data_IF_196084833003
#
_entry.id   IF_196084833003
#
_cell.length_a   1.000
_cell.length_b   1.000
_cell.length_c   1.000
_cell.angle_alpha   90.00
_cell.angle_beta   90.00
_cell.angle_gamma   90.00
#
_symmetry.space_group_name_H-M   'P 1'
#
loop_
_entity.id
_entity.type
_entity.pdbx_description
1 polymer ?
#
# COMPACT_ATOMS: atom_id res chain seq x y z
N UNK A 1 -12.77 -2.89 -6.13
CA UNK A 1 -11.72 -2.54 -4.54
C UNK A 1 -11.76 -1.33 -4.10
N UNK A 2 -12.71 -1.08 -2.81
CA UNK A 2 -12.15 0.39 -2.36
C UNK A 2 -11.17 0.72 -1.15
N UNK A 3 -10.03 1.31 -0.90
CA UNK A 3 -9.17 1.45 -0.08
C UNK A 3 -9.48 2.68 0.18
N UNK A 4 -8.94 3.09 1.81
CA UNK A 4 -8.59 4.39 1.85
C UNK A 4 -7.11 4.63 1.54
N UNK A 5 -6.88 5.38 0.86
CA UNK A 5 -5.05 5.57 0.43
C UNK A 5 -4.41 7.42 1.06
N UNK A 6 -3.94 7.57 1.77
CA UNK A 6 -3.51 8.16 2.47
C UNK A 6 -4.32 8.99 3.10
N UNK A 7 -5.74 8.48 3.87
CA UNK A 7 -6.97 9.14 4.02
C UNK A 7 -8.02 9.64 2.70
N UNK A 8 -7.59 9.23 1.53
CA UNK A 8 -8.27 9.00 0.36
C UNK A 8 -9.14 8.20 -0.01
N UNK A 9 -10.32 7.91 -0.60
CA UNK A 9 -10.73 6.86 -1.07
C UNK A 9 -10.02 6.44 -2.30
N UNK A 10 -9.65 5.47 -2.52
CA UNK A 10 -9.25 4.79 -3.72
C UNK A 10 -9.73 3.88 -4.20
N UNK A 11 -10.37 3.61 -5.20
CA UNK A 11 -10.88 2.81 -6.14
C UNK A 11 -9.86 1.76 -7.39
N UNK A 12 -9.93 0.63 -7.16
CA UNK A 12 -9.35 -0.36 -8.10
C UNK A 12 -10.00 -0.90 -8.84
N UNK A 13 -9.88 -0.83 -10.28
CA UNK A 13 -10.66 -2.00 -11.38
C UNK A 13 -9.84 -2.62 -11.50
N UNK A 14 -8.49 -2.92 -11.53
CA UNK A 14 -8.16 -4.60 -11.27
C UNK A 14 -7.36 -5.30 -10.26
N UNK A 15 -8.11 -6.41 -9.98
CA UNK A 15 -7.80 -7.16 -8.65
C UNK A 15 -6.65 -6.66 -7.91
N UNK A 16 -7.01 -6.50 -7.00
CA UNK A 16 -6.06 -5.97 -5.54
C UNK A 16 -6.36 -7.23 -4.75
N UNK A 17 -4.91 -8.20 -4.21
CA UNK A 17 -5.08 -9.13 -3.34
C UNK A 17 -4.28 -8.52 -1.88
N UNK A 18 -2.86 -8.13 -2.28
CA UNK A 18 -1.80 -7.65 -1.43
C UNK A 18 -1.37 -6.68 -1.52
N UNK A 19 -0.45 -5.91 -0.55
CA UNK A 19 -0.09 -4.55 -0.32
C UNK A 19 0.85 -4.32 -1.40
N UNK A 20 1.58 -5.47 -1.93
CA UNK A 20 2.66 -5.76 -3.27
C UNK A 20 1.59 -5.00 -4.34
N UNK A 21 -0.08 -5.73 -4.61
CA UNK A 21 -0.55 -5.40 -5.94
C UNK A 21 -0.66 -4.02 -5.90
N UNK A 22 -1.29 -3.50 -4.42
CA UNK A 22 -1.50 -1.80 -4.69
C UNK A 22 0.06 -1.65 -4.72
N UNK A 23 1.02 -1.75 -4.47
CA UNK A 23 2.44 -0.93 -4.71
C UNK A 23 2.16 -1.02 -5.94
N UNK A 24 2.19 -2.00 -6.81
CA UNK A 24 2.11 -1.96 -8.32
C UNK A 24 1.06 -1.30 -9.07
N UNK A 25 0.10 -1.07 -8.77
CA UNK A 25 -1.05 -0.21 -9.40
C UNK A 25 -1.05 0.96 -9.11
N UNK A 26 -0.20 1.36 -8.18
CA UNK A 26 0.18 3.04 -7.93
C UNK A 26 1.38 3.54 -8.69
N UNK A 27 2.00 2.47 -9.29
CA UNK A 27 3.68 2.62 -9.80
C UNK A 27 4.52 2.39 -9.18
N UNK A 28 4.61 2.37 -7.64
CA UNK A 28 5.89 2.47 -6.56
C UNK A 28 6.29 1.31 -6.30
N UNK A 29 6.56 0.29 -7.31
CA UNK A 29 7.71 -0.99 -7.50
C UNK A 29 8.82 -0.32 -7.11
N UNK A 30 9.63 -0.38 -6.45
CA UNK A 30 10.91 -0.09 -6.46
C UNK A 30 11.55 1.46 -5.68
N UNK A 31 10.20 1.63 -5.43
CA UNK A 31 10.31 3.22 -4.76
C UNK A 31 10.63 2.93 -3.44
N UNK A 32 11.35 3.92 -3.02
CA UNK A 32 12.10 3.97 -1.91
C UNK A 32 10.27 4.47 -0.73
N UNK A 33 9.77 3.39 -0.06
CA UNK A 33 8.58 3.77 0.82
C UNK A 33 8.05 3.70 1.61
N UNK A 34 7.42 3.79 2.62
CA UNK A 34 6.82 3.37 3.87
C UNK A 34 5.30 2.97 3.90
N UNK A 35 5.12 1.71 4.17
CA UNK A 35 3.42 1.49 4.19
C UNK A 35 3.43 0.86 5.72
N UNK A 36 2.11 1.39 6.04
CA UNK A 36 0.90 1.43 7.04
C UNK A 36 0.00 0.35 6.58
N UNK A 37 -0.47 -0.32 6.95
CA UNK A 37 -1.98 -0.65 6.80
C UNK A 37 -3.03 -1.00 8.23
N UNK A 38 -3.87 -0.15 8.17
CA UNK A 38 -4.55 0.03 9.53
C UNK A 38 -3.89 0.30 10.87
N UNK A 39 -3.09 1.41 10.53
CA UNK A 39 -1.99 1.96 11.72
C UNK A 39 -0.71 0.99 11.90
N UNK A 40 -0.95 -0.20 11.13
CA UNK A 40 1.04 -1.31 11.39
C UNK A 40 1.40 -0.78 10.72
N UNK A 41 2.83 -0.75 10.26
CA UNK A 41 3.51 -0.78 9.51
C UNK A 41 4.03 -2.58 9.09
N UNK A 42 3.91 -2.11 7.43
CA UNK A 42 3.99 -3.32 7.21
C UNK A 42 5.67 -3.34 5.86
N UNK A 43 6.44 -4.32 6.84
CA UNK A 43 7.80 -4.35 6.19
C UNK A 43 7.90 -4.86 4.79
N UNK A 44 8.76 -4.17 4.13
CA UNK A 44 8.89 -4.68 2.94
C UNK A 44 8.99 -5.97 2.39
N UNK A 45 9.88 -6.36 3.08
CA UNK A 45 9.51 -8.37 2.74
C UNK A 45 8.28 -9.13 2.63
N UNK A 46 7.07 -8.15 3.54
CA UNK A 46 6.34 -8.75 3.45
C UNK A 46 5.05 -8.33 2.75
N UNK A 47 5.45 -7.31 1.97
CA UNK A 47 4.20 -6.51 0.81
C UNK A 47 3.62 -7.70 0.31
N UNK A 48 4.02 -8.58 -0.12
CA UNK A 48 3.30 -9.97 -1.18
C UNK A 48 2.57 -10.65 -0.28
N UNK A 49 3.07 -11.05 1.23
CA UNK A 49 2.32 -11.57 1.94
C UNK A 49 1.35 -11.16 3.01
N UNK A 50 0.57 -10.00 2.60
CA UNK A 50 0.35 -9.18 3.52
C UNK A 50 -1.19 -8.82 2.75
N UNK A 51 -2.46 -9.35 3.08
CA UNK A 51 -3.49 -8.87 2.51
C UNK A 51 -3.90 -8.05 2.73
N UNK A 52 -5.02 -7.32 1.90
CA UNK A 52 -5.79 -6.44 1.82
C UNK A 52 -7.09 -6.36 1.23
N UNK A 53 -8.35 -5.79 1.95
CA UNK A 53 -9.33 -5.89 1.98
C UNK A 53 -10.19 -4.67 1.95
N UNK A 54 -11.21 -4.73 1.39
CA UNK A 54 -12.25 -3.50 1.02
C UNK A 54 -12.60 -2.52 2.06
N UNK A 55 -11.64 -0.96 1.94
CA UNK A 55 -12.36 -0.35 3.46
C UNK A 55 -10.86 -0.79 3.97
N UNK A 56 -9.81 -1.17 3.76
CA UNK A 56 -8.62 -1.29 4.67
C UNK A 56 -8.29 -0.12 4.29
N UNK A 57 -7.35 0.90 5.49
CA UNK A 57 -6.72 2.10 5.37
C UNK A 57 -5.31 1.87 5.11
N UNK A 58 -4.61 2.55 4.01
CA UNK A 58 -3.25 2.08 3.88
C UNK A 58 -2.40 4.23 3.87
N UNK A 59 -1.35 4.01 4.45
CA UNK A 59 -0.72 5.06 4.58
C UNK A 59 0.65 4.58 3.79
N UNK A 60 0.72 5.41 2.37
CA UNK A 60 2.04 4.85 1.76
C UNK A 60 3.10 6.64 1.63
N UNK A 61 4.10 6.59 2.19
CA UNK A 61 4.94 7.95 2.16
C UNK A 61 6.06 7.40 1.48
N UNK A 62 7.05 8.64 0.65
CA UNK A 62 8.06 8.25 0.56
C UNK A 62 9.23 8.03 2.11
N UNK A 63 9.84 7.62 1.75
CA UNK A 63 10.83 7.09 2.85
C UNK A 63 12.30 8.39 2.76
N UNK A 64 12.00 8.96 3.76
CA UNK A 64 13.32 10.31 3.51
C UNK A 64 14.33 9.67 4.37
N UNK A 65 15.04 10.49 4.32
CA UNK A 65 16.50 10.07 4.84
C UNK A 65 17.23 8.96 4.00
N UNK A 66 18.35 9.57 3.25
CA UNK A 66 19.53 9.02 2.90
C UNK A 66 18.81 8.73 1.06
N UNK A 67 17.55 9.49 1.24
CA UNK A 67 17.09 9.39 -0.20
C UNK A 67 17.32 10.67 -1.15
#
# INVERSE_FOLDING_TARGET
MQLTLNGNPRTFERPVVTVADVIRELALEGKRIAVEKNGEIVPRGLYADTPVDSGDRLEIVGAVGGG
#
